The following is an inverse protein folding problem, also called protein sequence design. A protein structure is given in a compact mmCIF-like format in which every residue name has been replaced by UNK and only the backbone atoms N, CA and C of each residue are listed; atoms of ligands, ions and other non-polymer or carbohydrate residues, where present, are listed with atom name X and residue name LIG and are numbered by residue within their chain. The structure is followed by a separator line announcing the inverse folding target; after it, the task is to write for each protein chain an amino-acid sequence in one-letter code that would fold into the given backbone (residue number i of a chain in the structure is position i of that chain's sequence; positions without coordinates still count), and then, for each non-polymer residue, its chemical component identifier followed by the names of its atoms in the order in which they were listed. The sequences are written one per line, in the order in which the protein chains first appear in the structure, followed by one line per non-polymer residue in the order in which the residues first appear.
data_IF_086529953243
#
_entry.id   IF_086529953243
#
_cell.length_a   1.000
_cell.length_b   1.000
_cell.length_c   1.000
_cell.angle_alpha   90.00
_cell.angle_beta   90.00
_cell.angle_gamma   90.00
#
_symmetry.space_group_name_H-M   'P 1'
#
loop_
_entity.id
_entity.type
_entity.pdbx_description
1 polymer ?
#
# COMPACT_ATOMS: atom_id res chain seq x y z
N UNK A 1 20.18 1.72 22.29
CA UNK A 1 19.43 0.83 22.59
C UNK A 1 18.90 0.44 21.12
N UNK A 2 18.52 -0.67 20.78
CA UNK A 2 18.18 -1.18 19.37
C UNK A 2 16.45 -1.48 19.34
N UNK A 3 15.99 -0.48 18.90
CA UNK A 3 14.57 -0.27 18.39
C UNK A 3 14.35 -1.87 17.80
N UNK A 4 13.54 -2.86 18.55
CA UNK A 4 12.20 -3.57 18.26
C UNK A 4 11.68 -3.31 17.33
N UNK A 5 11.67 -3.48 15.90
CA UNK A 5 10.30 -2.79 15.11
C UNK A 5 9.88 -3.99 15.23
N UNK A 6 8.66 -4.00 15.76
CA UNK A 6 7.74 -4.72 15.76
C UNK A 6 7.09 -5.02 14.82
N UNK A 7 7.69 -6.77 14.49
CA UNK A 7 6.86 -7.21 13.20
C UNK A 7 5.61 -7.64 13.76
N UNK A 8 4.41 -6.97 13.12
CA UNK A 8 3.06 -7.27 13.35
C UNK A 8 3.04 -7.76 12.81
N UNK A 9 3.34 -9.12 12.22
CA UNK A 9 2.49 -10.12 11.40
C UNK A 9 0.93 -9.91 11.55
N UNK A 10 0.28 -9.18 10.71
CA UNK A 10 -1.02 -9.12 10.55
C UNK A 10 -1.77 -10.40 9.71
N UNK A 11 -1.61 -11.65 10.41
CA UNK A 11 -2.26 -12.76 10.39
C UNK A 11 -3.31 -12.40 9.35
N UNK A 12 -3.49 -12.81 7.87
CA UNK A 12 -4.74 -13.69 7.07
C UNK A 12 -5.86 -13.72 7.90
N UNK A 13 -6.29 -12.71 8.25
CA UNK A 13 -8.01 -12.15 7.92
C UNK A 13 -7.91 -10.62 7.69
N UNK A 14 -8.34 -10.72 6.38
CA UNK A 14 -8.01 -9.08 6.02
C UNK A 14 -9.69 -9.05 5.85
N UNK A 15 -10.31 -8.95 7.16
CA UNK A 15 -11.73 -8.64 6.83
C UNK A 15 -12.24 -7.34 7.71
N UNK A 16 -12.18 -6.65 7.06
CA UNK A 16 -13.17 -5.37 7.78
C UNK A 16 -12.44 -4.71 9.02
N UNK A 17 -11.05 -3.96 8.13
CA UNK A 17 -10.22 -3.28 9.09
C UNK A 17 -9.29 -2.18 8.61
N UNK A 18 -9.30 -1.75 7.26
CA UNK A 18 -8.50 -0.56 6.88
C UNK A 18 -9.05 0.54 7.19
N UNK A 19 -7.75 1.09 7.76
CA UNK A 19 -7.99 2.70 8.24
C UNK A 19 -7.22 3.55 7.22
N UNK A 20 -7.75 5.07 7.05
CA UNK A 20 -7.62 5.93 6.42
C UNK A 20 -5.63 6.38 6.84
N UNK A 21 -5.16 6.48 5.93
CA UNK A 21 -3.68 6.06 5.52
C UNK A 21 -2.66 4.90 5.66
N UNK A 22 -3.82 3.64 5.78
CA UNK A 22 -2.93 2.57 5.53
C UNK A 22 -2.69 2.26 4.13
N UNK A 23 -0.99 1.60 4.12
CA UNK A 23 -0.77 1.31 2.94
C UNK A 23 -1.11 0.03 2.40
N UNK A 24 -1.75 -0.31 1.26
CA UNK A 24 -2.10 -1.49 1.01
C UNK A 24 -1.67 -1.64 -0.64
N UNK A 25 -1.79 -2.89 -0.71
CA UNK A 25 -1.27 -2.96 -2.35
C UNK A 25 -2.43 -3.88 -2.92
N UNK A 26 -2.67 -3.90 -4.11
CA UNK A 26 -3.37 -4.88 -5.29
C UNK A 26 -2.99 -6.15 -5.30
N UNK A 27 -3.96 -7.12 -4.81
CA UNK A 27 -4.00 -8.37 -5.16
C UNK A 27 -4.53 -8.87 -6.63
N UNK A 28 -4.37 -10.39 -7.10
CA UNK A 28 -4.76 -10.97 -8.41
C UNK A 28 -5.99 -10.37 -8.59
N UNK A 29 -6.55 -10.39 -7.48
CA UNK A 29 -8.20 -10.00 -7.82
C UNK A 29 -8.64 -9.13 -8.41
N UNK A 30 -8.14 -8.15 -8.11
CA UNK A 30 -8.56 -6.46 -9.15
C UNK A 30 -8.04 -6.85 -10.41
N UNK A 31 -8.96 -7.12 -11.23
CA UNK A 31 -8.91 -7.49 -12.67
C UNK A 31 -8.82 -6.61 -13.43
N UNK A 32 -9.35 -4.94 -13.21
CA UNK A 32 -9.76 -4.09 -14.08
C UNK A 32 -8.49 -3.39 -14.11
N UNK A 33 -7.50 -3.42 -12.85
CA UNK A 33 -5.87 -2.54 -12.44
C UNK A 33 -4.57 -3.40 -12.07
N UNK A 34 -3.98 -3.24 -12.51
CA UNK A 34 -2.61 -4.05 -12.17
C UNK A 34 -1.72 -2.99 -11.60
N UNK A 35 -1.17 -2.76 -10.41
CA UNK A 35 -0.01 -1.71 -10.37
C UNK A 35 0.65 -2.57 -8.93
N UNK A 36 1.83 -2.80 -9.53
CA UNK A 36 2.98 -2.94 -8.42
C UNK A 36 3.21 -1.65 -7.22
N UNK A 37 2.55 -0.59 -7.77
CA UNK A 37 2.67 0.41 -6.59
C UNK A 37 1.91 0.16 -5.18
N UNK A 38 2.25 0.99 -4.57
CA UNK A 38 1.82 1.45 -2.99
C UNK A 38 0.60 2.63 -2.93
N UNK A 39 -0.31 1.94 -2.95
CA UNK A 39 -1.78 2.49 -2.25
C UNK A 39 -2.20 3.18 -1.05
N UNK A 40 -2.13 4.00 -0.51
CA UNK A 40 -2.62 4.68 0.20
C UNK A 40 -4.36 5.06 0.65
N UNK A 41 -5.32 3.95 1.62
CA UNK A 41 -6.19 4.40 2.03
C UNK A 41 -6.93 5.40 2.49
N UNK A 42 -7.44 5.99 1.53
CA UNK A 42 -8.01 6.98 1.32
C UNK A 42 -9.46 7.69 2.70
N UNK A 43 -10.19 6.68 2.19
CA UNK A 43 -11.25 6.13 3.43
C UNK A 43 -12.40 5.17 2.72
N UNK A 44 -13.20 4.94 3.04
CA UNK A 44 -14.56 4.17 2.77
C UNK A 44 -14.70 5.08 1.26
N UNK A 45 -15.43 4.30 0.42
CA UNK A 45 -16.29 5.07 -0.58
C UNK A 45 -17.60 4.34 -0.17
N UNK A 46 -18.12 3.20 0.13
CA UNK A 46 -19.10 2.41 0.12
C UNK A 46 -19.02 1.64 1.54
N UNK A 47 -19.82 0.69 2.11
CA UNK A 47 -19.97 -0.13 3.23
C UNK A 47 -19.14 -1.77 2.48
N UNK A 48 -18.60 -1.56 1.40
CA UNK A 48 -17.63 -2.64 0.77
C UNK A 48 -16.67 -2.19 0.03
N UNK A 49 -16.69 -0.61 0.01
CA UNK A 49 -15.40 -0.25 -1.13
C UNK A 49 -14.49 0.85 -0.82
N UNK A 50 -13.49 0.77 -0.66
CA UNK A 50 -12.03 1.56 -0.31
C UNK A 50 -11.47 2.25 -1.38
N UNK A 51 -11.67 3.99 -1.30
CA UNK A 51 -10.94 4.56 -2.28
C UNK A 51 -9.32 4.39 -1.75
N UNK A 52 -8.09 4.54 -2.73
CA UNK A 52 -7.42 4.50 -2.67
C UNK A 52 -6.32 4.90 -3.40
N UNK A 53 -5.14 5.11 -3.16
CA UNK A 53 -4.58 6.49 -3.80
C UNK A 53 -2.83 6.34 -3.97
N UNK A 54 -2.30 6.02 -5.31
CA UNK A 54 -0.99 5.94 -5.38
C UNK A 54 -0.68 7.29 -5.81
N UNK A 55 0.72 7.70 -6.10
CA UNK A 55 1.01 8.75 -6.84
C UNK A 55 0.42 9.07 -7.97
N UNK A 56 0.44 8.54 -8.85
CA UNK A 56 -0.31 8.64 -10.18
C UNK A 56 -1.88 8.35 -10.34
N UNK A 57 -2.58 7.61 -9.49
CA UNK A 57 -3.78 6.67 -9.51
C UNK A 57 -4.34 7.19 -8.32
N UNK A 58 -5.99 7.74 -8.68
CA UNK A 58 -7.02 6.85 -7.61
C UNK A 58 -8.22 5.95 -7.80
N UNK A 59 -8.28 4.96 -7.00
CA UNK A 59 -9.36 3.82 -7.74
C UNK A 59 -9.94 3.77 -6.18
N UNK A 60 -11.40 3.38 -7.19
CA UNK A 60 -11.78 2.20 -5.79
C UNK A 60 -11.98 1.09 -6.08
N UNK A 61 -12.11 -0.06 -4.98
CA UNK A 61 -11.62 -1.36 -5.23
C UNK A 61 -12.29 -1.96 -3.44
N UNK A 62 -12.88 -2.88 -4.04
CA UNK A 62 -13.48 -3.78 -3.22
C UNK A 62 -12.30 -4.24 -1.71
N UNK A 63 -12.57 -4.51 -0.67
CA UNK A 63 -11.85 -5.08 0.51
C UNK A 63 -10.89 -6.07 0.10
N UNK A 64 -11.49 -7.23 -0.67
CA UNK A 64 -11.02 -8.21 -1.36
C UNK A 64 -10.11 -8.08 -2.12
N UNK A 65 -9.73 -7.05 -3.01
CA UNK A 65 -9.04 -6.38 -3.82
C UNK A 65 -7.80 -5.97 -3.47
N UNK A 66 -7.69 -5.63 -2.18
CA UNK A 66 -6.27 -5.35 -1.75
C UNK A 66 -5.98 -5.94 -0.43
N UNK A 67 -4.82 -6.33 -0.42
CA UNK A 67 -3.96 -6.38 1.04
C UNK A 67 -3.10 -5.50 1.58
N UNK A 68 -2.81 -5.65 3.24
CA UNK A 68 -2.16 -4.44 3.80
C UNK A 68 -0.59 -4.84 2.96
N UNK A 69 0.18 -3.77 2.34
CA UNK A 69 1.67 -3.83 1.89
C UNK A 69 2.40 -4.03 3.01
N UNK A 70 3.65 -5.35 2.52
CA UNK A 70 4.57 -5.92 3.59
C UNK A 70 5.24 -5.07 3.31
N UNK A 71 6.21 -5.20 4.65
CA UNK A 71 7.13 -4.62 5.06
C UNK A 71 8.04 -4.59 4.52
N UNK A 72 8.59 -5.63 3.46
CA UNK A 72 9.23 -5.47 2.14
C UNK A 72 9.10 -4.66 0.64
N UNK A 73 7.23 -4.59 0.59
CA UNK A 73 7.40 -3.60 -0.54
C UNK A 73 7.13 -2.48 -0.28
N UNK A 74 7.23 -1.96 1.31
CA UNK A 74 7.05 -0.61 1.95
C UNK A 74 8.19 0.25 1.46
N UNK A 75 9.72 -1.25 1.72
CA UNK A 75 11.32 -0.92 2.17
C UNK A 75 11.88 -0.59 0.36
N UNK A 76 11.01 -1.56 -0.12
CA UNK A 76 11.26 -1.26 -1.67
C UNK A 76 11.13 -0.33 -2.25
N UNK A 77 9.88 -0.19 -2.17
CA UNK A 77 9.34 1.54 -2.48
C UNK A 77 10.30 2.40 -1.90
N UNK A 78 10.49 2.50 -0.46
CA UNK A 78 11.79 3.96 -0.11
C UNK A 78 12.62 4.15 -0.76
N UNK A 79 13.40 2.59 -0.76
CA UNK A 79 15.00 2.35 -1.64
C UNK A 79 14.89 2.83 -2.89
N UNK A 80 13.85 2.31 -3.82
CA UNK A 80 13.64 3.28 -5.10
C UNK A 80 12.98 5.11 -4.90
N UNK A 81 12.62 5.06 -4.09
CA UNK A 81 12.51 6.74 -4.40
C UNK A 81 14.08 7.42 -3.76
N UNK A 82 14.82 6.94 -2.97
CA UNK A 82 15.91 7.03 -2.42
C UNK A 82 17.13 7.05 -3.59
N UNK A 83 16.86 6.09 -4.35
CA UNK A 83 17.68 5.40 -5.25
C UNK A 83 17.39 7.05 -6.80
N UNK A 84 15.91 7.60 -6.68
CA UNK A 84 15.68 8.33 -7.61
C UNK A 84 16.20 9.70 -7.38
N UNK A 85 15.66 9.99 -5.98
CA UNK A 85 16.20 11.29 -4.94
C UNK A 85 18.06 11.33 -5.25
N UNK A 86 18.71 10.30 -5.13
CA UNK A 86 19.93 10.34 -5.01
C UNK A 86 20.73 10.15 -7.31
N UNK A 87 19.81 10.32 -7.71
CA UNK A 87 20.22 10.08 -9.19
C UNK A 87 19.78 12.03 -9.29
N UNK A 88 18.74 12.69 -8.97
CA UNK A 88 18.46 13.78 -9.06
C UNK A 88 19.74 15.04 -8.43
N UNK A 89 20.43 14.86 -7.73
CA UNK A 89 20.90 15.37 -7.03
C UNK A 89 22.57 15.23 -7.54
N UNK A 90 23.05 14.99 -8.75
CA UNK A 90 24.08 14.44 -9.19
C UNK A 90 24.13 15.35 -10.40
N UNK A 91 23.00 15.75 -10.60
CA UNK A 91 23.14 16.84 -12.29
C UNK A 91 23.20 18.36 -11.69
#
# INVERSE_FOLDING_TARGET
MKTNLSQHQHTNNILDGFQTSDVVVLTKLCRTFYSNDLFEVKGMATERLWSIKSKNHLIIVASKEIRPATVAEIQANRRLTEAEQALAEVS
#
